data_IF_707329384688
#
_entry.id   IF_707329384688
#
_cell.length_a   1.000
_cell.length_b   1.000
_cell.length_c   1.000
_cell.angle_alpha   90.00
_cell.angle_beta   90.00
_cell.angle_gamma   90.00
#
_symmetry.space_group_name_H-M   'P 1'
#
loop_
_entity.id
_entity.type
_entity.pdbx_description
1 polymer ?
#
# COMPACT_ATOMS: atom_id res chain seq x y z
N UNK A 1 -9.53 -16.01 24.88
CA UNK A 1 -8.87 -14.44 23.70
C UNK A 1 -8.99 -13.53 25.05
N UNK A 2 -8.00 -13.23 25.01
CA UNK A 2 -7.50 -12.32 26.19
C UNK A 2 -7.03 -10.68 25.29
N UNK A 3 -8.58 -10.85 25.82
CA UNK A 3 -8.37 -8.91 25.63
C UNK A 3 -7.67 -7.85 26.41
N UNK A 4 -6.57 -7.85 25.55
CA UNK A 4 -6.00 -6.63 26.14
C UNK A 4 -6.49 -5.59 26.52
N UNK A 5 -6.62 -5.38 28.00
CA UNK A 5 -7.20 -4.64 28.36
C UNK A 5 -5.91 -3.44 28.42
N UNK A 6 -6.37 -2.06 27.66
CA UNK A 6 -5.27 -1.51 27.12
C UNK A 6 -4.87 -0.55 28.55
N UNK A 7 -3.78 -0.84 29.06
CA UNK A 7 -3.18 0.10 30.01
C UNK A 7 -1.93 0.72 29.29
N UNK A 8 -3.22 1.60 28.69
CA UNK A 8 -1.59 2.78 28.09
C UNK A 8 -1.53 3.53 29.57
N UNK A 9 -0.27 3.33 29.45
CA UNK A 9 0.19 3.61 30.99
C UNK A 9 0.44 5.58 30.18
N UNK A 10 0.55 6.51 30.64
CA UNK A 10 1.08 7.80 30.20
C UNK A 10 3.22 7.44 30.73
N UNK A 11 3.79 7.29 29.92
CA UNK A 11 5.18 7.10 30.01
C UNK A 11 5.81 8.55 29.38
N UNK A 12 6.50 8.76 30.07
CA UNK A 12 7.64 10.36 29.64
C UNK A 12 8.32 9.71 28.74
N UNK A 13 9.03 9.80 27.57
CA UNK A 13 10.29 9.07 27.19
C UNK A 13 10.73 10.36 25.74
N UNK A 14 12.23 10.34 26.34
CA UNK A 14 12.51 11.25 24.66
C UNK A 14 12.56 10.37 23.20
N UNK A 15 12.10 11.12 22.14
CA UNK A 15 12.05 10.28 21.21
C UNK A 15 12.88 11.64 20.31
N UNK A 16 13.97 10.98 19.50
CA UNK A 16 13.69 12.06 18.09
C UNK A 16 12.65 12.59 17.52
N UNK A 17 12.61 13.78 17.14
CA UNK A 17 11.47 14.18 16.78
C UNK A 17 12.11 13.63 15.05
N UNK A 18 12.97 14.09 14.38
CA UNK A 18 13.65 13.80 12.89
C UNK A 18 12.75 12.46 12.33
N UNK A 19 13.02 10.94 13.38
CA UNK A 19 12.64 9.80 13.26
C UNK A 19 11.07 9.25 12.91
N UNK A 20 10.22 10.30 14.31
CA UNK A 20 8.66 10.36 14.14
C UNK A 20 8.66 11.10 13.04
N UNK A 21 9.10 12.13 12.61
CA UNK A 21 8.43 13.04 11.71
C UNK A 21 9.19 12.48 10.09
N UNK A 22 9.70 11.32 9.79
CA UNK A 22 10.19 10.03 8.94
C UNK A 22 9.00 8.89 9.17
N UNK A 23 8.73 8.75 10.04
CA UNK A 23 7.70 7.65 10.00
C UNK A 23 6.20 8.48 9.73
N UNK A 24 5.91 9.03 10.05
CA UNK A 24 4.49 10.23 10.19
C UNK A 24 4.28 10.21 8.72
N UNK A 25 5.59 10.71 7.67
CA UNK A 25 5.33 10.70 6.67
C UNK A 25 5.47 9.17 5.60
N UNK A 26 5.55 8.71 6.16
CA UNK A 26 6.00 6.92 5.52
C UNK A 26 4.45 5.82 5.65
N UNK A 27 3.86 6.92 6.69
CA UNK A 27 2.88 6.09 6.98
C UNK A 27 1.48 6.59 7.46
N UNK A 28 1.95 7.94 6.60
CA UNK A 28 0.54 8.89 6.59
C UNK A 28 -0.27 9.10 8.32
N UNK A 29 0.55 9.38 9.09
CA UNK A 29 0.19 9.35 10.72
C UNK A 29 0.10 10.26 11.13
N UNK A 30 -0.83 10.84 11.86
CA UNK A 30 -1.39 11.97 12.15
C UNK A 30 -0.81 12.68 13.69
N UNK A 31 -0.10 11.58 14.25
CA UNK A 31 0.50 12.01 15.68
C UNK A 31 1.51 11.46 16.32
N UNK A 32 2.91 11.78 16.88
CA UNK A 32 3.58 10.74 17.41
C UNK A 32 2.84 9.75 18.33
N UNK A 33 2.21 9.88 19.20
CA UNK A 33 1.74 8.48 19.54
C UNK A 33 1.41 7.59 18.63
N UNK A 34 0.78 7.84 18.08
CA UNK A 34 0.27 6.74 16.45
C UNK A 34 1.39 6.20 16.15
N UNK A 35 2.73 7.08 15.67
CA UNK A 35 4.04 6.62 15.55
C UNK A 35 4.28 5.67 16.08
N UNK A 36 4.59 6.24 17.62
CA UNK A 36 4.96 4.87 18.29
C UNK A 36 4.25 3.36 18.67
N UNK A 37 2.98 3.86 18.45
CA UNK A 37 2.17 2.50 18.81
C UNK A 37 2.11 1.58 17.04
N UNK A 38 2.31 2.60 16.34
CA UNK A 38 2.69 1.86 15.07
C UNK A 38 4.48 0.66 15.24
N UNK A 39 4.90 1.49 15.67
CA UNK A 39 6.57 0.84 15.50
C UNK A 39 6.53 -0.36 16.90
N UNK A 40 5.78 0.06 17.38
CA UNK A 40 5.88 -1.05 19.19
C UNK A 40 4.63 -2.13 18.45
N UNK A 41 3.66 -2.01 17.31
CA UNK A 41 2.97 -2.96 16.89
C UNK A 41 3.69 -3.65 15.76
N UNK A 42 5.02 -3.03 15.11
CA UNK A 42 5.69 -3.88 14.08
C UNK A 42 6.37 -4.39 14.59
N UNK A 43 7.12 -3.83 16.09
CA UNK A 43 7.91 -4.43 16.82
C UNK A 43 8.02 -6.18 17.34
N UNK A 44 6.07 -6.21 17.87
CA UNK A 44 5.57 -7.28 18.80
C UNK A 44 4.96 -8.20 18.12
N UNK A 45 4.52 -7.36 16.83
CA UNK A 45 4.05 -8.12 15.28
C UNK A 45 5.05 -8.81 15.27
N UNK A 46 4.48 -10.63 15.50
CA UNK A 46 5.42 -11.84 14.91
C UNK A 46 5.98 -11.32 13.88
N UNK A 47 6.80 -11.25 13.74
CA UNK A 47 7.90 -11.03 12.22
C UNK A 47 7.70 -12.24 11.23
N UNK A 48 6.88 -11.92 10.33
CA UNK A 48 6.33 -12.96 9.48
C UNK A 48 7.92 -13.76 9.33
N UNK A 49 8.11 -14.56 9.58
CA UNK A 49 9.07 -15.55 9.51
C UNK A 49 9.56 -15.68 8.44
N UNK A 50 10.78 -15.43 7.96
CA UNK A 50 11.92 -15.82 6.28
C UNK A 50 10.95 -17.26 6.22
N UNK A 51 11.03 -18.34 6.95
CA UNK A 51 10.45 -19.35 6.87
C UNK A 51 8.88 -19.27 6.12
N UNK A 52 8.08 -18.18 7.29
CA UNK A 52 6.55 -18.67 6.79
C UNK A 52 6.46 -18.01 5.29
N UNK A 53 7.04 -16.85 4.98
CA UNK A 53 6.97 -16.24 3.39
C UNK A 53 7.61 -17.29 2.44
N UNK A 54 8.40 -17.97 2.34
CA UNK A 54 8.97 -19.30 1.90
C UNK A 54 7.74 -20.07 2.02
N UNK A 55 7.35 -20.80 3.16
CA UNK A 55 6.04 -21.22 2.67
C UNK A 55 4.86 -21.47 2.01
N UNK A 56 4.98 -19.93 1.83
CA UNK A 56 4.08 -18.96 0.99
C UNK A 56 4.38 -19.49 -0.51
N UNK A 57 5.61 -19.80 -0.61
CA UNK A 57 6.41 -19.63 -2.30
C UNK A 57 5.68 -21.32 -2.97
N UNK A 58 4.80 -21.31 -3.37
CA UNK A 58 4.01 -21.80 -4.36
C UNK A 58 2.60 -22.48 -4.15
N UNK A 59 1.89 -21.74 -3.17
CA UNK A 59 0.80 -21.58 -3.18
C UNK A 59 0.22 -20.36 -4.45
N UNK A 60 0.14 -21.53 -5.51
CA UNK A 60 -0.19 -20.43 -6.48
C UNK A 60 -1.28 -19.24 -6.44
N UNK A 61 -1.45 -18.07 -7.01
CA UNK A 61 -2.27 -17.12 -7.24
C UNK A 61 -2.72 -17.75 -8.60
N UNK A 62 -3.81 -17.65 -8.34
CA UNK A 62 -4.95 -18.03 -9.38
C UNK A 62 -5.59 -16.76 -10.13
N UNK A 63 -5.07 -15.36 -10.05
CA UNK A 63 -5.29 -14.52 -10.36
C UNK A 63 -5.10 -14.32 -11.84
N UNK A 64 -5.64 -13.31 -12.91
CA UNK A 64 -4.94 -13.04 -14.33
C UNK A 64 -4.65 -11.79 -13.59
N UNK A 65 -2.84 -11.53 -13.72
CA UNK A 65 -2.41 -10.17 -13.62
C UNK A 65 -2.69 -9.48 -14.73
N UNK A 66 -3.29 -9.72 -15.85
CA UNK A 66 -3.31 -9.37 -17.24
C UNK A 66 -4.79 -8.33 -16.98
N UNK A 67 -5.66 -9.26 -16.69
CA UNK A 67 -7.03 -8.73 -16.10
C UNK A 67 -7.24 -7.78 -15.07
N UNK A 68 -6.39 -7.63 -14.02
CA UNK A 68 -5.64 -7.01 -13.01
C UNK A 68 -5.51 -5.36 -13.32
N UNK A 69 -4.71 -5.54 -14.94
CA UNK A 69 -3.88 -4.21 -15.29
C UNK A 69 -4.09 -3.81 -16.54
N UNK A 70 -5.06 -4.23 -17.43
CA UNK A 70 -6.05 -4.17 -18.55
C UNK A 70 -7.14 -3.42 -18.57
N UNK A 71 -7.07 -2.24 -17.31
CA UNK A 71 -8.53 -1.67 -16.77
C UNK A 71 -8.76 -0.23 -18.20
N UNK A 72 -7.50 -0.30 -18.72
CA UNK A 72 -7.18 0.80 -19.37
C UNK A 72 -6.17 0.62 -20.25
N UNK A 73 -6.26 -0.10 -21.42
CA UNK A 73 -5.29 -0.05 -22.41
C UNK A 73 -5.59 -0.92 -23.78
N UNK A 74 -6.85 -0.34 -24.85
CA UNK A 74 -7.26 -0.37 -25.87
C UNK A 74 -8.00 0.49 -26.14
N UNK A 75 -7.88 1.88 -25.96
CA UNK A 75 -9.09 2.70 -27.11
C UNK A 75 -8.39 3.47 -27.53
N UNK A 76 -7.94 2.73 -29.06
CA UNK A 76 -7.42 3.28 -29.83
C UNK A 76 -8.09 4.76 -30.71
N UNK A 77 -8.04 5.76 -30.61
CA UNK A 77 -8.30 7.15 -30.63
C UNK A 77 -8.61 6.94 -32.32
N UNK A 78 -9.59 7.52 -32.51
CA UNK A 78 -9.44 8.38 -34.10
C UNK A 78 -9.90 7.77 -35.17
N UNK A 79 -10.95 7.14 -35.43
CA UNK A 79 -11.43 7.49 -37.20
C UNK A 79 -12.08 8.88 -37.38
N UNK A 80 -10.70 9.78 -38.28
CA UNK A 80 -10.64 10.67 -38.62
C UNK A 80 -11.27 10.66 -39.50
N UNK A 81 -12.47 10.31 -39.88
CA UNK A 81 -13.00 10.40 -41.47
C UNK A 81 -12.51 11.63 -41.76
N UNK A 82 -11.97 11.57 -42.99
CA UNK A 82 -10.99 12.53 -43.98
C UNK A 82 -12.44 13.60 -44.61
N UNK A 83 -12.25 14.42 -44.78
CA UNK A 83 -13.06 15.46 -45.65
C UNK A 83 -12.33 15.31 -46.66
N UNK A 84 -12.94 14.37 -47.57
CA UNK A 84 -12.47 14.91 -49.50
C UNK A 84 -14.42 15.40 -49.36
N UNK A 85 -14.07 16.51 -50.37
CA UNK A 85 -13.61 17.37 -51.17
C UNK A 85 -13.46 17.21 -52.90
N UNK A 86 -14.98 17.54 -52.98
CA UNK A 86 -15.42 17.60 -54.17
C UNK A 86 -14.61 17.38 -55.96
N UNK A 87 -14.53 16.41 -56.91
CA UNK A 87 -14.63 16.62 -58.20
C UNK A 87 -15.19 15.51 -58.59
N UNK A 88 -16.33 16.34 -60.17
CA UNK A 88 -16.74 16.68 -60.43
C UNK A 88 -17.14 16.16 -62.28
N UNK A 89 -18.35 16.18 -62.46
CA UNK A 89 -18.89 16.16 -63.84
C UNK A 89 -20.14 17.14 -63.73
#
# INVERSE_FOLDING_TARGET
>A
MKVYRWCMTRTNIDIDDDLVAEVIRKYDLSSKREAVDLALRKAAGSAITPDFVWSLKGIGWEGDLDALRGGDADTPEGERVGTDGRSGV
#
